data_IF_340298474947
#
_entry.id   IF_340298474947
#
_cell.length_a   1.000
_cell.length_b   1.000
_cell.length_c   1.000
_cell.angle_alpha   90.00
_cell.angle_beta   90.00
_cell.angle_gamma   90.00
#
_symmetry.space_group_name_H-M   'P 1'
#
loop_
_entity.id
_entity.type
_entity.pdbx_description
1 polymer ?
#
# COMPACT_ATOMS: atom_id res chain seq x y z
N UNK A 1 19.43 9.24 15.34
CA UNK A 1 19.98 8.04 16.02
C UNK A 1 20.23 7.30 14.62
N UNK A 2 20.67 5.98 15.00
CA UNK A 2 21.33 5.04 13.80
C UNK A 2 20.06 4.97 12.91
N UNK A 3 20.24 5.45 11.82
CA UNK A 3 19.29 4.77 10.45
C UNK A 3 19.46 3.13 10.33
N UNK A 4 18.27 2.69 10.12
CA UNK A 4 17.40 1.37 9.79
C UNK A 4 18.34 1.13 8.82
N UNK A 5 18.81 -0.76 8.53
CA UNK A 5 19.90 -0.87 7.60
C UNK A 5 18.23 -1.27 6.36
N UNK A 6 17.32 -1.83 6.82
CA UNK A 6 16.20 -1.81 6.14
C UNK A 6 14.81 -1.55 6.46
N UNK A 7 13.98 -1.70 6.07
CA UNK A 7 12.31 -2.18 6.06
C UNK A 7 11.47 -2.78 5.07
N UNK A 8 11.01 -4.10 6.28
CA UNK A 8 10.06 -4.55 5.35
C UNK A 8 8.88 -4.00 5.45
N UNK A 9 8.26 -3.92 4.60
CA UNK A 9 6.58 -3.34 4.38
C UNK A 9 5.74 -4.52 3.77
N UNK A 10 4.89 -4.86 4.55
CA UNK A 10 3.39 -5.92 3.68
C UNK A 10 1.98 -4.64 3.89
N UNK A 11 1.67 -4.65 2.94
CA UNK A 11 0.58 -3.89 2.42
C UNK A 11 -0.74 -4.14 1.97
N UNK A 12 -1.72 -4.83 2.71
CA UNK A 12 -2.81 -5.23 2.17
C UNK A 12 -3.81 -4.09 2.02
N UNK A 13 -4.33 -4.36 0.57
CA UNK A 13 -5.65 -3.34 0.54
C UNK A 13 -6.62 -4.33 0.09
N UNK A 14 -7.94 -4.76 1.23
CA UNK A 14 -9.24 -5.21 0.69
C UNK A 14 -9.96 -4.74 0.10
N UNK A 15 -10.71 -5.22 -0.76
CA UNK A 15 -12.02 -4.27 -1.45
C UNK A 15 -13.47 -5.02 -0.89
N UNK A 16 -14.34 -5.10 0.63
CA UNK A 16 -14.95 -5.57 1.20
C UNK A 16 -16.10 -5.64 0.11
N UNK A 17 -16.49 -7.03 0.48
CA UNK A 17 -18.03 -7.04 -0.95
C UNK A 17 -18.92 -6.37 -0.67
N UNK A 18 -19.33 -5.77 -1.76
CA UNK A 18 -20.55 -5.00 -1.79
C UNK A 18 -21.78 -6.19 -1.91
N UNK A 19 -22.97 -5.94 -0.77
CA UNK A 19 -24.31 -6.45 -1.31
C UNK A 19 -25.59 -5.76 -1.51
N UNK A 20 -25.58 -5.18 -2.37
CA UNK A 20 -27.19 -4.33 -2.45
C UNK A 20 -28.08 -5.20 -3.18
N UNK A 21 -29.14 -4.68 -2.86
CA UNK A 21 -30.76 -4.99 -3.92
C UNK A 21 -30.48 -4.54 -5.35
N UNK A 22 -29.65 -3.68 -5.67
CA UNK A 22 -29.34 -2.88 -7.29
C UNK A 22 -27.84 -3.33 -7.82
N UNK A 23 -27.40 -4.06 -7.42
CA UNK A 23 -25.63 -4.41 -7.89
C UNK A 23 -24.92 -4.60 -6.97
N UNK A 24 -23.11 -5.46 -7.53
CA UNK A 24 -22.97 -5.87 -6.65
C UNK A 24 -21.32 -4.67 -6.40
N UNK A 25 -20.52 -4.64 -5.71
CA UNK A 25 -19.34 -3.94 -6.16
C UNK A 25 -18.53 -4.20 -6.94
N UNK A 26 -17.87 -2.96 -7.36
CA UNK A 26 -17.24 -2.73 -8.75
C UNK A 26 -15.15 -3.27 -7.74
N UNK A 27 -14.28 -3.34 -8.81
CA UNK A 27 -13.16 -3.90 -8.91
C UNK A 27 -12.42 -1.94 -8.63
N UNK A 28 -11.41 -1.86 -7.70
CA UNK A 28 -11.08 -0.64 -7.61
C UNK A 28 -9.38 -1.04 -8.21
N UNK A 29 -8.95 0.16 -8.87
CA UNK A 29 -7.69 0.04 -9.31
C UNK A 29 -7.01 1.12 -8.31
N UNK A 30 -5.68 1.06 -8.32
CA UNK A 30 -4.93 1.58 -7.12
C UNK A 30 -3.43 1.20 -7.07
N UNK A 31 -2.32 2.53 -6.62
CA UNK A 31 -1.35 2.21 -6.53
C UNK A 31 -0.34 2.81 -5.27
N UNK A 32 0.27 1.75 -4.60
CA UNK A 32 1.05 1.55 -3.74
C UNK A 32 2.36 2.80 -4.04
N UNK A 33 2.62 3.61 -2.81
CA UNK A 33 3.82 3.81 -3.30
C UNK A 33 4.36 4.42 -1.69
N UNK A 34 6.40 4.24 -1.93
CA UNK A 34 6.69 4.64 -0.80
C UNK A 34 7.45 5.86 -1.31
N UNK A 35 7.11 6.89 -0.97
CA UNK A 35 7.56 8.24 -1.45
C UNK A 35 8.52 9.14 -0.02
N UNK A 36 10.14 9.75 -0.60
CA UNK A 36 11.01 10.80 0.57
C UNK A 36 9.94 11.92 0.65
N UNK A 37 10.76 12.51 1.50
CA UNK A 37 10.33 13.94 1.86
C UNK A 37 10.46 14.91 1.11
N UNK A 38 11.10 14.82 -0.49
CA UNK A 38 11.35 15.32 -1.80
C UNK A 38 10.58 15.10 -2.63
N UNK A 39 9.31 14.07 -1.92
CA UNK A 39 8.04 14.04 -3.07
C UNK A 39 8.85 13.05 -4.09
N UNK A 40 9.92 12.01 -4.16
CA UNK A 40 10.64 11.43 -5.03
C UNK A 40 9.74 9.80 -4.27
N UNK A 41 9.15 9.19 -5.87
CA UNK A 41 8.71 7.86 -5.88
C UNK A 41 10.21 6.95 -5.26
N UNK A 42 10.23 6.45 -4.13
CA UNK A 42 11.45 5.32 -4.37
C UNK A 42 10.95 3.67 -4.66
N UNK A 43 9.61 3.52 -4.85
CA UNK A 43 9.13 2.25 -5.04
C UNK A 43 7.80 1.99 -5.42
N UNK A 44 7.06 2.01 -6.02
CA UNK A 44 5.44 1.92 -6.37
C UNK A 44 5.33 0.15 -6.79
N UNK A 45 3.72 0.26 -6.74
CA UNK A 45 3.82 -0.81 -7.40
C UNK A 45 1.69 -1.29 -7.38
N UNK A 46 1.34 -1.05 -8.81
CA UNK A 46 -0.33 -0.74 -9.37
C UNK A 46 -0.97 -2.15 -9.51
N UNK A 47 -2.14 -1.80 -8.93
CA UNK A 47 -3.18 -3.15 -8.85
C UNK A 47 -4.21 -2.72 -9.22
N UNK A 48 -5.04 -3.52 -9.14
CA UNK A 48 -6.21 -3.59 -9.39
C UNK A 48 -7.42 -5.08 -8.60
N UNK A 49 -7.65 -4.54 -7.32
CA UNK A 49 -8.96 -5.42 -6.75
C UNK A 49 -9.89 -5.48 -7.11
N UNK A 50 -10.60 -6.56 -6.89
CA UNK A 50 -12.28 -6.91 -7.02
C UNK A 50 -13.02 -6.88 -6.29
N UNK A 51 -14.24 -7.05 -6.64
CA UNK A 51 -15.39 -6.71 -5.13
C UNK A 51 -15.46 -8.07 -4.39
N UNK A 52 -15.22 -8.13 -3.05
CA UNK A 52 -14.36 -9.02 -2.05
C UNK A 52 -13.41 -9.84 -2.00
N UNK A 53 -12.52 -9.21 -2.99
CA UNK A 53 -11.11 -9.80 -2.76
C UNK A 53 -10.07 -8.60 -1.88
N UNK A 54 -8.48 -9.61 -1.72
CA UNK A 54 -7.79 -8.52 -1.53
C UNK A 54 -6.56 -8.50 -2.15
N UNK A 55 -5.52 -7.92 -1.75
CA UNK A 55 -4.41 -8.06 -2.56
C UNK A 55 -2.93 -7.69 -1.47
N UNK A 56 -2.13 -8.21 -1.24
CA UNK A 56 -0.46 -7.99 -0.47
C UNK A 56 0.30 -7.03 -1.30
N UNK A 57 1.03 -5.72 -1.11
CA UNK A 57 2.30 -5.76 -1.50
C UNK A 57 3.39 -6.00 -0.81
N UNK A 58 4.34 -7.07 -0.45
CA UNK A 58 5.11 -7.48 0.06
C UNK A 58 6.62 -7.20 -0.33
N UNK A 59 7.27 -5.72 0.21
CA UNK A 59 8.59 -5.30 -0.06
C UNK A 59 9.62 -4.58 0.72
N UNK A 60 10.66 -4.94 0.54
CA UNK A 60 11.72 -4.87 1.25
C UNK A 60 12.27 -3.14 0.80
N UNK A 61 12.92 -1.92 1.43
CA UNK A 61 13.56 -1.21 1.19
C UNK A 61 14.74 -0.46 2.19
N UNK A 62 15.90 -0.06 1.32
CA UNK A 62 16.97 0.12 1.94
C UNK A 62 17.33 1.42 2.41
N UNK A 63 17.03 2.39 1.60
CA UNK A 63 17.31 3.79 2.39
C UNK A 63 16.35 4.54 2.81
N UNK A 64 16.60 4.23 3.88
CA UNK A 64 15.50 4.59 5.05
C UNK A 64 16.43 5.94 5.78
N UNK A 65 17.28 6.46 5.13
CA UNK A 65 17.92 8.02 5.73
C UNK A 65 17.21 8.85 5.91
N UNK A 66 15.95 9.04 4.68
CA UNK A 66 14.79 10.41 4.87
C UNK A 66 13.70 9.99 5.18
N UNK A 67 12.62 10.87 5.81
CA UNK A 67 11.37 10.68 6.15
C UNK A 67 10.57 10.27 4.67
N UNK A 68 9.77 9.24 4.98
CA UNK A 68 9.29 8.19 3.72
C UNK A 68 7.89 7.88 4.63
N UNK A 69 6.78 8.32 3.54
CA UNK A 69 5.51 8.13 3.78
C UNK A 69 4.82 6.81 2.90
N UNK A 70 4.26 6.26 2.89
CA UNK A 70 3.34 5.19 2.66
C UNK A 70 2.33 5.26 2.08
N UNK A 71 1.92 5.43 0.83
CA UNK A 71 0.67 5.90 0.35
C UNK A 71 -0.03 4.62 -0.32
N UNK A 72 -1.39 4.71 -0.40
CA UNK A 72 -2.38 3.99 -1.61
C UNK A 72 -3.04 5.01 -2.29
N UNK A 73 -2.99 5.05 -3.22
CA UNK A 73 -3.40 5.95 -4.30
C UNK A 73 -4.69 5.11 -4.89
N UNK A 74 -5.56 5.73 -4.96
CA UNK A 74 -6.99 5.41 -6.06
C UNK A 74 -6.22 6.05 -7.40
N UNK A 75 -6.59 4.94 -8.94
CA UNK A 75 -5.92 5.67 -9.76
C UNK A 75 -7.94 5.41 -10.45
N UNK A 76 -8.69 4.35 -10.47
CA UNK A 76 -9.72 4.01 -10.84
C UNK A 76 -10.89 3.81 -9.57
N UNK A 77 -12.29 3.46 -10.17
CA UNK A 77 -13.15 3.04 -9.22
C UNK A 77 -13.46 3.78 -8.13
N UNK A 78 -14.86 3.31 -7.53
CA UNK A 78 -15.25 4.09 -6.39
C UNK A 78 -15.93 3.38 -5.10
N UNK A 79 -15.42 2.06 -5.16
CA UNK A 79 -15.82 1.15 -3.93
C UNK A 79 -15.00 1.04 -2.27
N UNK A 80 -15.13 1.62 -1.54
CA UNK A 80 -14.58 1.71 -0.38
C UNK A 80 -13.24 0.61 -0.21
N UNK A 81 -12.20 1.09 -0.42
CA UNK A 81 -11.18 -0.14 0.49
C UNK A 81 -11.03 0.08 1.84
N UNK A 82 -10.40 -1.23 2.40
CA UNK A 82 -9.80 -1.06 4.00
C UNK A 82 -8.51 -1.39 3.42
N UNK A 83 -7.77 -0.71 4.12
CA UNK A 83 -6.16 -0.85 3.74
C UNK A 83 -5.51 -0.96 5.62
N UNK A 84 -4.41 -1.98 5.42
CA UNK A 84 -3.56 -2.52 6.61
C UNK A 84 -1.96 -2.55 5.96
N UNK A 85 -1.33 -1.87 7.05
CA UNK A 85 -0.01 -1.76 7.15
C UNK A 85 0.47 -2.67 8.05
N UNK A 86 1.49 -3.03 7.63
CA UNK A 86 2.83 -3.81 8.67
C UNK A 86 4.08 -3.38 8.14
N UNK A 87 4.90 -2.83 9.22
CA UNK A 87 6.13 -1.89 8.61
C UNK A 87 7.14 -2.65 10.18
N UNK A 88 8.02 -3.00 9.47
CA UNK A 88 9.38 -3.44 10.45
C UNK A 88 10.43 -2.99 9.51
N UNK A 89 10.90 -2.38 11.22
CA UNK A 89 11.88 -1.65 10.88
C UNK A 89 13.08 -2.94 11.68
N UNK A 90 14.24 -2.39 10.78
CA UNK A 90 15.39 -3.62 11.06
C UNK A 90 16.54 -2.75 11.37
N UNK A 91 17.57 -2.58 12.52
CA UNK A 91 18.86 -1.84 12.27
C UNK A 91 19.70 -3.14 12.33
N UNK A 92 21.33 -2.32 12.12
CA UNK A 92 22.33 -3.41 12.94
C UNK A 92 22.29 -3.81 14.29
N UNK A 93 22.72 -5.05 14.36
CA UNK A 93 23.11 -4.87 15.77
C UNK A 93 24.09 -4.43 16.71
#
# INVERSE_FOLDING_TARGET
GQSPKYVKVESTVENPRRITEIGGGQSVQFTWKLIDELDDTCQSNSAVVDDGDSLTWDTIYFNTVLIHDLVVQYDDGQDRINIEHKVNIFYED
#
